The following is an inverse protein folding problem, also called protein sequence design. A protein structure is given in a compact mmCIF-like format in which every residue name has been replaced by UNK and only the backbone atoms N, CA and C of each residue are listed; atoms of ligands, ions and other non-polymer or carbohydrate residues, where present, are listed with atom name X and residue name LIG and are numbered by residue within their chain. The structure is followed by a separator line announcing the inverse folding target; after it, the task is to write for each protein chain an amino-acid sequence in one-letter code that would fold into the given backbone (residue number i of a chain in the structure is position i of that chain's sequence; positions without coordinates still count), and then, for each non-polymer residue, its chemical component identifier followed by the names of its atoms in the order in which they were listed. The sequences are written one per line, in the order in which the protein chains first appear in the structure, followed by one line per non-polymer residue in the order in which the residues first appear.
data_IF_350660315729
#
_entry.id   IF_350660315729
#
_cell.length_a   1.000
_cell.length_b   1.000
_cell.length_c   1.000
_cell.angle_alpha   90.00
_cell.angle_beta   90.00
_cell.angle_gamma   90.00
#
_symmetry.space_group_name_H-M   'P 1'
#
loop_
_entity.id
_entity.type
_entity.pdbx_description
1 polymer ?
#
# COMPACT_ATOMS: atom_id res chain seq x y z
N UNK A 1 46.57 5.03 16.18
CA UNK A 1 46.18 5.12 14.97
C UNK A 1 46.66 4.95 14.07
N UNK A 2 48.29 3.72 14.03
CA UNK A 2 48.68 3.62 13.17
C UNK A 2 48.11 1.77 12.88
N UNK A 3 47.55 0.85 13.57
CA UNK A 3 47.15 -0.27 13.04
C UNK A 3 46.23 -0.22 11.74
N UNK A 4 45.20 0.73 12.03
CA UNK A 4 44.14 0.40 11.02
C UNK A 4 44.92 0.70 9.68
N UNK A 5 45.59 1.72 9.96
CA UNK A 5 46.29 1.79 8.47
C UNK A 5 46.98 0.70 7.37
N UNK A 6 47.80 -0.28 8.69
CA UNK A 6 48.47 -1.25 8.16
C UNK A 6 47.66 -2.65 7.96
N UNK A 7 45.97 -2.68 8.23
CA UNK A 7 45.35 -3.58 8.28
C UNK A 7 44.55 -2.94 6.63
N UNK A 8 44.62 -1.82 6.50
CA UNK A 8 43.66 -1.58 5.11
C UNK A 8 44.46 -2.27 3.64
N UNK A 9 45.85 -2.26 3.52
CA UNK A 9 46.91 -2.27 3.07
C UNK A 9 47.08 -4.26 2.38
N UNK A 10 46.63 -4.82 3.11
CA UNK A 10 46.59 -5.88 3.17
C UNK A 10 45.32 -6.93 2.60
N UNK A 11 44.54 -6.32 3.04
CA UNK A 11 43.18 -6.67 2.05
C UNK A 11 43.14 -7.24 0.80
N UNK A 12 43.65 -8.60 0.56
CA UNK A 12 43.73 -9.25 -0.52
C UNK A 12 42.05 -9.87 -1.05
N UNK A 13 41.84 -9.67 -2.48
CA UNK A 13 41.13 -9.76 -2.94
C UNK A 13 39.62 -11.02 -2.28
N UNK A 14 40.01 -12.03 -1.58
CA UNK A 14 39.18 -13.04 -1.42
C UNK A 14 38.62 -12.45 0.23
N UNK A 15 39.20 -11.48 1.00
CA UNK A 15 38.57 -10.70 1.98
C UNK A 15 37.18 -10.23 1.51
N UNK A 16 37.79 -9.22 0.32
CA UNK A 16 36.82 -8.13 -0.16
C UNK A 16 35.71 -9.25 -0.59
N UNK A 17 35.69 -10.26 -0.46
CA UNK A 17 34.70 -11.30 -1.49
C UNK A 17 33.86 -11.49 -0.08
N UNK A 18 34.54 -12.47 0.87
CA UNK A 18 34.04 -12.70 1.85
C UNK A 18 33.30 -11.65 2.95
N UNK A 19 33.47 -10.57 2.99
CA UNK A 19 33.10 -9.22 3.34
C UNK A 19 31.53 -8.71 2.73
N UNK A 20 31.97 -8.35 1.39
CA UNK A 20 30.56 -8.23 0.29
C UNK A 20 29.24 -9.61 0.31
N UNK A 21 30.08 -10.51 0.44
CA UNK A 21 29.05 -12.13 0.84
C UNK A 21 28.04 -11.91 1.87
N UNK A 22 28.72 -10.79 3.14
CA UNK A 22 28.27 -10.87 4.74
C UNK A 22 27.50 -9.78 4.48
N UNK A 23 27.94 -8.55 3.82
CA UNK A 23 28.02 -7.19 4.67
C UNK A 23 26.53 -6.75 3.64
N UNK A 24 26.28 -7.07 2.62
CA UNK A 24 25.77 -6.83 1.23
C UNK A 24 24.00 -7.06 1.63
N UNK A 25 24.01 -8.42 1.65
CA UNK A 25 22.65 -9.17 1.96
C UNK A 25 22.02 -8.07 3.50
N UNK A 26 23.18 -8.37 4.74
CA UNK A 26 22.70 -7.50 5.89
C UNK A 26 22.29 -5.79 5.46
N UNK A 27 22.63 -5.06 4.88
CA UNK A 27 22.90 -4.34 4.07
C UNK A 27 21.53 -4.27 3.73
N UNK A 28 21.13 -4.93 2.61
CA UNK A 28 19.91 -4.84 1.71
C UNK A 28 18.79 -5.33 2.84
N UNK A 29 18.67 -6.21 3.59
CA UNK A 29 17.54 -6.75 4.57
C UNK A 29 17.34 -5.29 5.04
N UNK A 30 18.04 -4.46 6.12
CA UNK A 30 17.93 -3.46 6.53
C UNK A 30 17.51 -2.26 5.80
N UNK A 31 17.92 -2.30 4.61
CA UNK A 31 17.22 -1.28 3.63
C UNK A 31 16.03 -1.74 3.27
N UNK A 32 15.81 -2.80 2.93
CA UNK A 32 13.91 -3.01 2.28
C UNK A 32 13.17 -3.57 4.16
N UNK A 33 13.39 -3.28 4.85
CA UNK A 33 13.07 -3.61 6.26
C UNK A 33 11.56 -2.57 6.12
N UNK A 34 11.06 -1.65 5.79
CA UNK A 34 9.97 -0.69 5.96
C UNK A 34 9.27 -1.61 4.75
N UNK A 35 9.89 -2.54 3.60
CA UNK A 35 8.38 -3.06 2.99
C UNK A 35 8.47 -3.92 3.15
N UNK A 36 9.16 -5.13 4.20
CA UNK A 36 9.03 -6.26 4.57
C UNK A 36 7.70 -6.42 5.96
N UNK A 37 8.24 -4.76 6.62
CA UNK A 37 7.04 -5.08 7.73
C UNK A 37 5.47 -4.57 7.01
N UNK A 38 5.34 -3.66 6.00
CA UNK A 38 4.74 -3.21 5.07
C UNK A 38 4.17 -3.96 4.44
N UNK A 39 4.05 -5.51 4.15
CA UNK A 39 3.97 -6.84 3.33
C UNK A 39 2.36 -7.02 3.19
N UNK A 40 1.88 -7.24 4.46
CA UNK A 40 0.33 -7.53 5.35
C UNK A 40 0.03 -6.32 4.79
N UNK A 41 -0.04 -5.21 4.75
CA UNK A 41 -0.66 -4.13 4.55
C UNK A 41 -1.47 -4.13 2.83
N UNK A 42 -2.83 -3.22 3.14
CA UNK A 42 -3.23 -2.86 1.66
C UNK A 42 -2.90 -2.00 1.08
N UNK A 43 -1.87 -0.94 1.55
CA UNK A 43 -0.76 -0.37 0.86
C UNK A 43 0.09 -0.54 0.65
N UNK A 44 0.62 -2.23 0.30
CA UNK A 44 2.15 -2.45 0.22
C UNK A 44 2.66 -2.31 -0.66
N UNK A 45 2.24 -2.08 -1.90
CA UNK A 45 2.88 -1.96 -3.06
C UNK A 45 3.18 -0.34 -2.89
N UNK A 46 2.31 0.79 -2.18
CA UNK A 46 2.88 2.33 -1.99
C UNK A 46 3.93 2.15 -1.02
N UNK A 47 4.00 1.42 0.27
CA UNK A 47 5.18 1.30 0.93
C UNK A 47 6.58 0.54 0.04
N UNK A 48 6.15 -0.36 -0.99
CA UNK A 48 7.32 -1.09 -1.83
C UNK A 48 7.55 0.11 -2.39
N UNK A 49 6.76 0.86 -3.20
CA UNK A 49 7.81 2.38 -4.21
C UNK A 49 8.60 3.12 -3.67
N UNK A 50 8.10 3.73 -2.44
CA UNK A 50 8.31 4.41 -1.57
C UNK A 50 9.54 4.35 -1.48
N UNK A 51 9.95 2.91 -0.71
CA UNK A 51 11.34 2.53 -0.33
C UNK A 51 12.08 2.29 -1.35
N UNK A 52 11.92 2.07 -2.80
CA UNK A 52 12.39 1.14 -3.88
C UNK A 52 12.87 3.06 -4.04
N UNK A 53 12.33 3.84 -4.32
CA UNK A 53 12.19 5.33 -5.30
C UNK A 53 13.07 6.18 -4.27
N UNK A 54 12.50 5.82 -2.89
CA UNK A 54 13.21 7.31 -2.12
C UNK A 54 13.71 6.77 -0.64
N UNK A 55 13.90 4.92 -0.60
CA UNK A 55 14.32 4.44 0.47
C UNK A 55 15.92 4.92 0.56
N UNK A 56 16.54 5.29 -0.30
CA UNK A 56 17.91 5.89 -0.67
C UNK A 56 18.34 6.76 0.17
N UNK A 57 17.73 7.41 0.63
CA UNK A 57 17.76 8.55 1.43
C UNK A 57 16.98 8.53 3.13
N UNK A 58 17.90 8.81 4.27
CA UNK A 58 16.89 8.48 5.59
C UNK A 58 15.57 9.43 5.72
N UNK A 59 15.39 10.46 5.06
CA UNK A 59 14.29 10.61 5.00
C UNK A 59 12.78 9.60 4.22
N UNK A 60 13.33 8.90 3.20
CA UNK A 60 12.52 8.29 2.49
C UNK A 60 12.57 6.88 2.88
N UNK A 61 13.21 6.50 3.31
CA UNK A 61 13.34 5.28 4.38
C UNK A 61 12.14 5.23 5.64
N UNK A 62 12.71 6.61 6.54
CA UNK A 62 11.55 6.66 8.01
C UNK A 62 10.24 6.80 6.78
N UNK A 63 9.45 7.83 6.07
CA UNK A 63 8.41 8.11 5.59
C UNK A 63 7.75 6.39 5.12
N UNK A 64 9.02 5.60 4.50
CA UNK A 64 8.42 4.42 4.11
C UNK A 64 7.83 3.51 5.32
N UNK A 65 8.80 3.35 6.41
CA UNK A 65 8.50 3.07 7.73
C UNK A 65 7.80 3.84 8.50
N UNK A 66 6.89 4.87 8.82
CA UNK A 66 6.07 5.53 9.30
C UNK A 66 4.71 4.79 8.57
N UNK A 67 4.81 4.98 6.81
CA UNK A 67 3.59 3.82 5.89
C UNK A 67 3.25 2.73 6.43
N UNK A 68 4.62 1.92 7.01
CA UNK A 68 4.55 0.10 7.42
C UNK A 68 3.73 0.39 8.80
N UNK A 69 3.90 0.97 9.68
CA UNK A 69 3.73 1.55 10.91
C UNK A 69 2.44 1.62 11.60
N UNK A 70 1.77 2.94 10.16
CA UNK A 70 0.71 3.45 10.29
C UNK A 70 -0.65 3.05 10.92
N UNK A 71 -1.74 3.24 11.33
CA UNK A 71 -2.81 2.58 11.75
C UNK A 71 -3.57 2.95 9.97
N UNK A 72 -4.31 1.74 9.67
CA UNK A 72 -4.91 1.65 8.13
C UNK A 72 -5.57 2.44 8.57
N UNK A 73 -5.91 3.69 7.30
CA UNK A 73 -7.01 4.16 7.44
C UNK A 73 -8.19 3.12 7.49
N UNK A 74 -9.01 3.21 8.12
CA UNK A 74 -10.45 2.87 7.97
C UNK A 74 -11.41 3.19 6.28
N UNK A 75 -11.38 1.54 5.34
CA UNK A 75 -12.03 1.83 4.34
C UNK A 75 -12.89 2.84 4.19
N UNK A 76 -12.92 3.82 3.56
CA UNK A 76 -13.87 4.66 3.28
C UNK A 76 -15.11 4.32 2.03
N UNK A 77 -15.97 3.64 2.79
CA UNK A 77 -16.89 3.17 1.65
C UNK A 77 -17.45 3.94 0.67
N UNK A 78 -16.96 5.20 0.36
CA UNK A 78 -17.42 6.38 -0.57
C UNK A 78 -16.25 6.96 -1.32
N UNK A 79 -14.78 6.23 -0.71
CA UNK A 79 -13.23 6.65 -1.35
C UNK A 79 -13.35 6.38 -2.77
N UNK A 80 -13.71 7.18 -3.50
CA UNK A 80 -13.47 6.78 -5.11
C UNK A 80 -12.06 6.04 -5.14
N UNK A 81 -11.94 5.06 -4.95
CA UNK A 81 -10.57 4.63 -5.35
C UNK A 81 -10.88 4.06 -6.69
N UNK A 82 -9.59 4.35 -7.55
CA UNK A 82 -9.95 4.54 -8.73
C UNK A 82 -10.01 3.09 -9.26
N UNK A 83 -11.37 2.25 -9.14
CA UNK A 83 -10.97 1.32 -9.68
C UNK A 83 -11.44 1.37 -10.81
N UNK A 84 -9.62 0.68 -11.32
CA UNK A 84 -9.29 -0.01 -12.44
C UNK A 84 -10.91 -0.73 -13.23
N UNK A 85 -11.15 0.08 -14.12
CA UNK A 85 -12.80 0.17 -14.37
C UNK A 85 -12.92 -1.52 -14.70
N UNK A 86 -14.14 -1.27 -13.89
CA UNK A 86 -14.74 -2.73 -13.90
C UNK A 86 -15.24 -3.42 -12.45
N UNK A 87 -15.16 -3.18 -11.59
CA UNK A 87 -15.76 -3.47 -10.23
C UNK A 87 -16.79 -2.68 -9.37
N UNK A 88 -17.69 -1.94 -10.26
CA UNK A 88 -18.57 -1.16 -9.37
C UNK A 88 -20.19 -0.70 -10.22
N UNK A 89 -20.33 -1.87 -10.61
CA UNK A 89 -21.60 -1.98 -11.01
C UNK A 89 -22.94 -2.98 -10.48
N UNK A 90 -22.40 -3.68 -9.29
CA UNK A 90 -23.09 -5.43 -9.08
C UNK A 90 -23.02 -4.84 -7.28
N UNK A 91 -22.95 -4.27 -6.77
CA UNK A 91 -23.13 -4.15 -5.19
C UNK A 91 -24.49 -3.35 -5.66
N UNK A 92 -25.41 -4.36 -4.68
CA UNK A 92 -26.99 -3.79 -4.39
C UNK A 92 -27.08 -2.33 -2.70
N UNK A 93 -26.41 -1.81 -2.80
CA UNK A 93 -25.75 -0.78 -2.33
C UNK A 93 -25.58 0.24 -3.14
N UNK A 94 -25.16 -0.14 -4.01
CA UNK A 94 -24.74 1.19 -5.03
C UNK A 94 -25.66 1.38 -5.54
N UNK A 95 -27.00 0.53 -6.09
CA UNK A 95 -28.02 0.76 -6.77
C UNK A 95 -29.25 1.34 -5.83
N UNK A 96 -28.91 1.14 -4.53
CA UNK A 96 -30.11 1.26 -3.63
C UNK A 96 -29.93 2.88 -3.52
N UNK A 97 -28.21 3.56 -3.79
CA UNK A 97 -28.37 5.05 -3.25
C UNK A 97 -28.45 5.76 -5.11
N UNK A 98 -28.67 4.91 -6.07
CA UNK A 98 -28.69 5.79 -7.01
C UNK A 98 -30.42 5.62 -7.55
N UNK A 99 -31.18 4.78 -6.85
CA UNK A 99 -32.43 4.53 -6.86
C UNK A 99 -32.87 6.05 -5.76
N UNK A 100 -32.21 5.88 -4.28
CA UNK A 100 -32.39 7.76 -3.59
C UNK A 100 -32.46 8.66 -4.44
N UNK A 101 -31.29 8.57 -5.28
CA UNK A 101 -31.01 9.89 -5.86
C UNK A 101 -32.06 10.25 -7.04
N UNK A 102 -32.75 9.18 -7.68
CA UNK A 102 -33.69 9.13 -9.10
C UNK A 102 -34.54 9.62 -7.84
N UNK A 103 -35.41 8.83 -6.79
CA UNK A 103 -37.04 9.94 -6.21
C UNK A 103 -36.40 10.99 -5.51
N UNK A 104 -35.16 11.67 -5.15
CA UNK A 104 -34.50 12.76 -4.93
C UNK A 104 -34.79 14.18 -6.02
N UNK A 105 -34.80 13.67 -7.26
CA UNK A 105 -34.90 14.31 -8.49
C UNK A 105 -36.62 14.40 -9.05
N UNK A 106 -37.06 14.02 -8.32
CA UNK A 106 -38.89 13.82 -8.39
C UNK A 106 -38.96 13.07 -9.69
N UNK A 107 -38.43 12.42 -10.30
CA UNK A 107 -38.54 11.51 -11.45
C UNK A 107 -39.20 10.04 -10.79
N UNK A 108 -39.02 9.74 -9.81
CA UNK A 108 -39.65 8.69 -9.29
C UNK A 108 -40.82 8.63 -8.16
N UNK A 109 -41.42 7.68 -8.04
CA UNK A 109 -42.55 7.41 -7.63
C UNK A 109 -42.19 6.92 -5.97
N UNK A 110 -42.84 7.17 -4.97
CA UNK A 110 -42.50 6.10 -3.65
C UNK A 110 -42.72 5.24 -4.20
N UNK A 111 -43.69 4.63 -4.77
CA UNK A 111 -44.26 3.59 -5.11
C UNK A 111 -43.53 2.50 -5.84
N UNK A 112 -42.58 3.05 -6.98
CA UNK A 112 -41.75 2.39 -7.76
C UNK A 112 -40.24 2.15 -6.91
N UNK A 113 -39.89 3.45 -6.18
CA UNK A 113 -39.16 3.25 -5.35
C UNK A 113 -38.87 1.77 -4.65
N UNK A 114 -40.18 1.36 -3.76
CA UNK A 114 -40.25 0.31 -2.47
C UNK A 114 -40.26 -1.04 -3.52
N UNK A 115 -40.76 -0.82 -4.66
CA UNK A 115 -40.87 -2.17 -5.49
C UNK A 115 -39.59 -2.66 -6.09
N UNK A 116 -38.82 -1.42 -6.31
CA UNK A 116 -37.32 -1.99 -6.67
C UNK A 116 -36.81 -2.81 -5.44
N UNK A 117 -36.51 -1.47 -4.37
CA UNK A 117 -36.03 -2.00 -2.96
C UNK A 117 -36.21 -3.54 -2.71
N UNK A 118 -37.54 -4.01 -2.92
CA UNK A 118 -37.84 -5.32 -2.51
C UNK A 118 -37.65 -6.05 -3.32
N UNK A 119 -37.23 -6.14 -4.35
CA UNK A 119 -36.91 -7.02 -5.40
C UNK A 119 -35.49 -7.10 -4.71
N UNK A 120 -34.75 -6.08 -5.12
CA UNK A 120 -33.52 -5.80 -4.96
C UNK A 120 -33.18 -6.64 -3.38
N UNK A 121 -33.54 -6.99 -2.33
CA UNK A 121 -33.22 -7.41 -1.29
C UNK A 121 -33.78 -8.49 -1.13
N UNK A 122 -34.32 -9.63 -1.86
CA UNK A 122 -35.28 -10.85 -1.96
C UNK A 122 -34.21 -12.18 -3.33
N UNK A 123 -33.16 -11.08 -3.98
CA UNK A 123 -32.30 -11.84 -5.04
C UNK A 123 -31.29 -12.80 -4.47
#
# INVERSE_FOLDING_TARGET
MKGTLLFMGDIGGGELIIIMLIVLPILSVLHFLPSIIGFQRPDRLLIFLVNLLAGWSIIGWFVALYLALRKAPIPNPFSPSIRLAGASANSVADEIVKLRDLRDQGTLTVEEFERQKNNLLTK
#
